data_IF_946461540110
#
_entry.id   IF_946461540110
#
_cell.length_a   1.000
_cell.length_b   1.000
_cell.length_c   1.000
_cell.angle_alpha   90.00
_cell.angle_beta   90.00
_cell.angle_gamma   90.00
#
_symmetry.space_group_name_H-M   'P 1'
#
loop_
_entity.id
_entity.type
_entity.pdbx_description
1 polymer ?
#
# COMPACT_ATOMS: atom_id res chain seq x y z
N UNK A 1 45.00 29.92 -47.55
CA UNK A 1 42.97 30.18 -47.65
C UNK A 1 42.96 29.67 -46.23
N UNK A 2 42.65 30.72 -45.11
CA UNK A 2 41.84 31.07 -44.68
C UNK A 2 40.42 30.96 -44.93
N UNK A 3 39.72 30.57 -43.71
CA UNK A 3 38.45 30.48 -43.26
C UNK A 3 38.21 31.62 -42.87
N UNK A 4 38.22 32.76 -43.52
CA UNK A 4 37.39 33.99 -43.63
C UNK A 4 36.07 34.30 -44.52
N UNK A 5 35.08 33.07 -44.57
CA UNK A 5 33.76 33.11 -44.59
C UNK A 5 32.63 33.02 -44.04
N UNK A 6 32.34 33.68 -42.60
CA UNK A 6 30.92 33.64 -42.00
C UNK A 6 30.85 34.70 -41.77
N UNK A 7 29.69 35.01 -42.19
CA UNK A 7 28.31 36.66 -41.74
C UNK A 7 28.73 37.52 -41.87
N UNK A 8 28.87 38.64 -42.88
CA UNK A 8 29.09 39.83 -43.16
C UNK A 8 27.77 41.14 -41.86
N UNK A 9 28.92 41.09 -41.24
CA UNK A 9 28.64 42.10 -39.86
C UNK A 9 27.98 43.59 -40.40
N UNK A 10 28.24 44.08 -41.29
CA UNK A 10 27.70 45.12 -42.54
C UNK A 10 26.11 45.16 -42.97
N UNK A 11 25.21 43.98 -42.33
CA UNK A 11 24.00 44.38 -42.58
C UNK A 11 23.32 45.07 -41.41
N UNK A 12 22.34 45.72 -41.03
CA UNK A 12 21.89 46.41 -40.00
C UNK A 12 20.76 45.41 -39.37
N UNK A 13 20.25 44.42 -40.29
CA UNK A 13 19.11 43.15 -40.03
C UNK A 13 19.95 41.98 -38.87
N UNK A 14 21.16 42.08 -39.76
CA UNK A 14 22.36 41.30 -38.58
C UNK A 14 22.91 41.64 -37.19
N UNK A 15 23.44 43.01 -37.88
CA UNK A 15 23.45 44.03 -36.32
C UNK A 15 22.25 43.76 -35.40
N UNK A 16 21.09 43.94 -35.89
CA UNK A 16 19.71 44.39 -34.70
C UNK A 16 19.51 43.25 -34.43
N UNK A 17 19.97 41.56 -34.56
CA UNK A 17 19.55 40.31 -34.48
C UNK A 17 20.81 39.89 -33.73
N UNK A 18 22.04 40.45 -33.83
CA UNK A 18 22.77 39.66 -32.57
C UNK A 18 22.68 40.68 -31.35
N UNK A 19 22.13 41.82 -31.63
CA UNK A 19 22.03 42.58 -30.28
C UNK A 19 20.79 42.26 -29.74
N UNK A 20 19.63 41.87 -30.38
CA UNK A 20 18.43 41.23 -29.40
C UNK A 20 19.04 39.59 -28.82
N UNK A 21 19.66 39.07 -29.76
CA UNK A 21 20.37 38.06 -28.87
C UNK A 21 21.19 38.10 -27.39
N UNK A 22 21.82 38.92 -27.65
CA UNK A 22 22.49 39.04 -26.84
C UNK A 22 22.08 40.03 -25.49
N UNK A 23 21.31 40.89 -25.61
CA UNK A 23 20.27 40.68 -25.11
C UNK A 23 19.35 40.36 -24.14
N UNK A 24 18.70 39.28 -24.88
CA UNK A 24 17.79 37.89 -24.42
C UNK A 24 18.55 37.05 -23.50
N UNK A 25 19.99 37.19 -23.79
CA UNK A 25 20.88 36.10 -23.03
C UNK A 25 21.14 36.45 -22.24
N UNK A 26 21.77 38.28 -21.87
CA UNK A 26 22.33 38.97 -20.72
C UNK A 26 20.70 38.66 -19.64
N UNK A 27 19.17 38.91 -19.99
CA UNK A 27 18.62 39.41 -19.32
C UNK A 27 18.10 37.91 -19.14
N UNK A 28 18.27 36.38 -19.66
CA UNK A 28 17.71 34.83 -19.17
C UNK A 28 18.79 34.70 -18.06
N UNK A 29 20.32 34.82 -18.20
CA UNK A 29 20.92 34.73 -17.30
C UNK A 29 21.13 35.92 -16.07
N UNK A 30 20.20 37.16 -16.04
CA UNK A 30 20.16 37.78 -14.80
C UNK A 30 19.04 37.23 -13.88
N UNK A 31 18.05 36.58 -14.57
CA UNK A 31 16.94 36.08 -14.00
C UNK A 31 17.44 34.42 -13.43
N UNK A 32 17.84 33.97 -14.71
CA UNK A 32 18.76 32.48 -13.53
C UNK A 32 19.58 32.44 -12.96
N UNK A 33 20.29 33.69 -12.72
CA UNK A 33 21.21 33.69 -11.38
C UNK A 33 20.63 34.76 -10.13
N UNK A 34 19.38 35.62 -10.35
CA UNK A 34 18.88 35.88 -9.63
C UNK A 34 18.58 34.56 -9.11
N UNK A 35 17.34 33.91 -9.85
CA UNK A 35 16.72 32.95 -8.99
C UNK A 35 18.33 31.38 -8.76
N UNK A 36 18.95 31.32 -8.77
CA UNK A 36 19.60 30.38 -8.61
C UNK A 36 20.13 31.13 -6.96
N UNK A 37 20.62 32.37 -7.04
CA UNK A 37 20.85 32.82 -5.29
C UNK A 37 19.57 32.90 -4.31
N UNK A 38 18.28 33.43 -4.72
CA UNK A 38 17.07 33.02 -3.97
C UNK A 38 17.16 31.71 -3.65
N UNK A 39 16.82 30.52 -4.62
CA UNK A 39 17.11 29.21 -4.20
C UNK A 39 18.51 28.74 -3.10
N UNK A 40 19.37 29.33 -3.41
CA UNK A 40 20.81 29.06 -2.30
C UNK A 40 20.22 29.70 -1.07
N UNK A 41 19.88 30.72 -0.78
CA UNK A 41 19.67 31.69 0.43
C UNK A 41 18.38 30.89 0.80
N UNK A 42 17.58 30.30 0.53
CA UNK A 42 16.51 29.52 1.05
C UNK A 42 16.62 28.71 1.57
N UNK A 43 17.73 27.68 0.69
CA UNK A 43 18.63 26.73 1.48
C UNK A 43 19.37 26.74 2.60
N UNK A 44 20.13 27.89 2.41
CA UNK A 44 21.10 28.46 3.49
C UNK A 44 20.03 28.31 5.02
N UNK A 45 19.13 29.33 4.53
CA UNK A 45 17.71 29.27 6.05
C UNK A 45 17.30 28.25 6.43
N UNK A 46 17.03 27.48 5.99
CA UNK A 46 16.60 26.12 6.39
C UNK A 46 17.39 24.80 6.66
N UNK A 47 18.43 25.48 6.19
CA UNK A 47 19.55 24.50 7.31
C UNK A 47 20.01 25.11 8.50
N UNK A 48 19.86 26.29 8.48
CA UNK A 48 19.97 26.94 10.00
C UNK A 48 18.85 26.97 10.49
N UNK A 49 17.38 26.90 10.08
CA UNK A 49 16.37 26.30 10.75
C UNK A 49 16.67 25.32 11.86
N UNK A 50 16.78 23.68 10.59
CA UNK A 50 17.52 22.05 10.86
C UNK A 50 18.20 22.64 11.57
N UNK A 51 19.22 23.34 11.80
CA UNK A 51 20.57 22.94 12.52
C UNK A 51 19.90 23.45 13.96
N UNK A 52 19.44 24.77 14.29
CA UNK A 52 19.14 25.49 14.85
C UNK A 52 18.25 24.49 16.10
N UNK A 53 17.11 23.93 15.38
CA UNK A 53 16.17 22.97 15.61
C UNK A 53 16.91 21.07 15.82
N UNK A 54 18.22 20.89 15.50
CA UNK A 54 18.74 19.99 15.84
C UNK A 54 19.78 20.59 17.39
N UNK A 55 20.15 21.36 17.53
CA UNK A 55 21.21 21.71 18.40
C UNK A 55 20.39 21.69 19.94
N UNK A 56 19.36 22.37 19.67
CA UNK A 56 17.91 22.20 20.74
C UNK A 56 17.89 20.79 21.12
N UNK A 57 17.66 20.32 20.39
CA UNK A 57 17.25 18.19 20.44
C UNK A 57 18.66 17.52 21.49
N UNK A 58 20.15 17.83 20.86
CA UNK A 58 20.93 17.98 21.32
C UNK A 58 21.32 18.05 22.46
N UNK A 59 21.42 19.51 23.06
CA UNK A 59 21.37 19.72 24.28
C UNK A 59 20.32 19.42 25.19
N UNK A 60 18.76 18.85 24.87
CA UNK A 60 18.23 18.35 25.81
C UNK A 60 18.47 16.91 26.21
N UNK A 61 19.16 16.45 25.01
CA UNK A 61 19.88 14.73 25.25
C UNK A 61 20.35 14.99 26.39
N UNK A 62 21.79 15.44 26.59
CA UNK A 62 22.82 15.56 27.57
C UNK A 62 22.08 16.24 28.76
N UNK A 63 21.48 16.33 29.12
CA UNK A 63 20.81 16.98 30.21
C UNK A 63 20.10 15.92 30.95
N UNK A 64 20.00 14.77 30.23
CA UNK A 64 19.48 13.25 30.59
C UNK A 64 20.46 12.47 31.22
N UNK A 65 21.45 12.51 31.20
CA UNK A 65 22.65 11.37 31.75
C UNK A 65 23.56 12.12 32.81
N UNK A 66 23.28 13.37 33.38
CA UNK A 66 24.06 14.19 34.66
C UNK A 66 22.97 13.90 35.57
N UNK A 67 23.85 13.29 36.37
CA UNK A 67 23.68 13.20 37.97
C UNK A 67 22.10 13.36 38.75
N UNK A 68 21.52 12.32 39.63
CA UNK A 68 20.38 12.24 40.19
C UNK A 68 20.28 12.97 41.05
N UNK A 69 19.21 13.87 41.34
CA UNK A 69 18.20 14.18 42.77
C UNK A 69 16.99 14.87 42.76
N UNK A 70 16.17 14.52 42.77
CA UNK A 70 14.79 15.39 43.56
C UNK A 70 13.54 16.47 42.48
N UNK A 71 12.94 15.91 42.33
CA UNK A 71 11.74 16.93 41.56
C UNK A 71 11.52 16.90 40.12
N UNK A 72 10.97 15.80 39.23
CA UNK A 72 10.66 15.58 37.76
C UNK A 72 10.05 16.98 37.68
N UNK A 73 10.48 17.96 37.04
CA UNK A 73 9.96 18.77 36.12
C UNK A 73 10.19 18.00 34.74
N UNK A 74 8.51 17.66 34.81
CA UNK A 74 7.95 17.17 32.96
C UNK A 74 8.99 17.58 31.92
N UNK A 75 9.83 16.98 31.23
CA UNK A 75 10.04 17.23 29.98
C UNK A 75 9.65 17.84 28.87
N UNK A 76 9.05 18.85 28.37
CA UNK A 76 8.29 19.21 27.06
C UNK A 76 8.42 18.61 26.28
N UNK A 77 7.63 17.50 25.61
CA UNK A 77 8.46 17.18 24.04
C UNK A 77 9.02 18.44 23.48
N UNK A 78 10.14 18.17 22.57
CA UNK A 78 10.14 19.05 21.09
C UNK A 78 9.53 19.24 20.32
N UNK A 79 8.91 20.27 20.07
CA UNK A 79 7.64 20.25 18.96
C UNK A 79 8.48 21.51 18.14
N UNK A 80 8.90 20.49 16.56
CA UNK A 80 9.97 21.36 15.04
C UNK A 80 8.65 22.33 15.60
N UNK A 81 9.13 23.53 14.55
CA UNK A 81 8.03 24.86 14.33
C UNK A 81 7.39 23.62 13.24
N UNK A 82 6.01 23.90 13.24
CA UNK A 82 4.92 23.42 12.01
C UNK A 82 4.81 24.06 11.15
N UNK A 83 5.57 24.94 10.71
CA UNK A 83 5.97 25.50 9.34
C UNK A 83 7.43 24.38 8.80
N UNK A 84 8.22 23.82 9.65
CA UNK A 84 9.05 22.88 8.84
C UNK A 84 8.42 21.67 8.80
N UNK A 85 7.31 21.36 9.61
CA UNK A 85 6.88 19.66 9.17
C UNK A 85 5.77 19.94 8.45
N UNK A 86 5.10 21.43 8.17
CA UNK A 86 4.53 21.27 6.90
C UNK A 86 5.44 21.39 5.12
N UNK A 87 6.48 22.21 5.49
CA UNK A 87 7.31 22.00 4.36
C UNK A 87 7.39 20.46 4.03
N UNK A 88 8.19 20.04 4.92
CA UNK A 88 8.37 18.50 4.86
C UNK A 88 7.57 17.48 4.29
N UNK A 89 6.21 18.01 4.86
CA UNK A 89 5.18 16.62 4.05
C UNK A 89 4.25 17.79 3.10
N UNK A 90 4.86 18.91 2.66
CA UNK A 90 4.43 19.73 1.11
C UNK A 90 3.27 19.09 0.78
N UNK A 91 4.00 17.60 -0.19
CA UNK A 91 3.25 16.95 -1.29
C UNK A 91 2.38 15.91 -0.56
N UNK A 92 2.69 15.51 0.57
CA UNK A 92 1.13 14.80 1.50
C UNK A 92 -0.02 16.23 1.79
N UNK A 93 0.07 17.18 1.91
CA UNK A 93 -0.45 17.91 2.00
C UNK A 93 -1.73 18.79 0.63
N UNK A 94 0.00 18.46 -0.51
CA UNK A 94 -1.12 18.72 -2.23
C UNK A 94 -1.98 17.87 -2.08
N UNK A 95 -1.78 16.30 -2.04
CA UNK A 95 -2.33 15.11 -2.39
C UNK A 95 -3.72 15.02 -1.21
N UNK A 96 -3.45 14.96 -0.39
CA UNK A 96 -4.66 14.27 1.05
C UNK A 96 -5.44 15.47 1.41
N UNK A 97 -5.01 16.75 1.31
CA UNK A 97 -5.59 17.64 1.73
C UNK A 97 -5.06 18.11 2.96
N UNK A 98 -5.49 19.23 3.57
CA UNK A 98 -5.01 19.79 5.22
C UNK A 98 -6.07 18.72 6.21
N UNK A 99 -7.14 18.43 6.03
CA UNK A 99 -7.64 17.84 6.54
C UNK A 99 -7.47 15.94 6.66
N UNK A 100 -6.76 15.73 5.47
CA UNK A 100 -6.44 14.10 5.49
C UNK A 100 -5.24 14.23 5.88
N UNK A 101 -4.10 15.00 5.83
CA UNK A 101 -2.91 15.04 6.83
C UNK A 101 -3.10 15.23 7.78
N UNK A 102 -3.64 15.80 8.68
CA UNK A 102 -4.68 16.31 10.21
C UNK A 102 -5.00 14.50 10.69
N UNK A 103 -5.53 14.04 9.50
CA UNK A 103 -6.56 12.56 10.77
C UNK A 103 -4.83 11.68 10.85
N UNK A 104 -3.73 11.61 9.79
CA UNK A 104 -2.40 10.87 9.30
C UNK A 104 -2.05 11.18 10.61
N UNK A 105 -1.69 12.31 10.84
CA UNK A 105 -0.72 12.54 11.64
C UNK A 105 -1.26 12.60 13.48
N UNK A 106 -2.29 12.34 13.63
CA UNK A 106 -2.71 12.20 14.62
C UNK A 106 -3.09 10.83 15.11
N UNK A 107 -2.95 9.53 14.12
CA UNK A 107 -3.23 8.22 14.25
C UNK A 107 -2.29 7.68 15.10
N UNK A 108 -2.77 6.65 15.32
CA UNK A 108 -2.08 6.19 16.30
C UNK A 108 -1.55 4.69 15.67
N UNK A 109 -0.74 4.16 15.29
CA UNK A 109 -0.02 2.59 14.26
C UNK A 109 0.84 1.98 15.02
N UNK A 110 0.72 0.83 14.65
CA UNK A 110 1.23 -0.32 15.47
C UNK A 110 2.08 -1.22 14.25
N UNK A 111 3.09 -1.64 14.06
CA UNK A 111 3.72 -2.44 13.17
C UNK A 111 4.60 -3.70 14.32
N UNK A 112 4.21 -4.52 13.81
CA UNK A 112 4.34 -5.94 14.46
C UNK A 112 5.17 -6.67 13.41
N UNK A 113 6.40 -7.19 13.98
CA UNK A 113 7.42 -7.64 12.97
C UNK A 113 7.93 -6.48 11.78
N UNK A 114 9.33 -6.06 12.42
CA UNK A 114 10.11 -5.48 11.50
C UNK A 114 11.07 -5.58 10.86
N UNK A 115 10.94 -6.84 10.35
CA UNK A 115 11.62 -7.53 8.60
C UNK A 115 11.42 -6.47 7.57
N UNK A 116 11.67 -7.28 6.61
CA UNK A 116 11.54 -6.69 4.90
C UNK A 116 10.12 -5.92 4.89
N UNK A 117 9.68 -6.71 5.51
CA UNK A 117 8.20 -5.79 5.20
C UNK A 117 8.04 -4.98 5.89
N UNK A 118 7.94 -4.87 7.27
CA UNK A 118 7.68 -4.29 8.30
C UNK A 118 8.42 -3.18 8.47
N UNK A 119 9.65 -3.36 8.67
CA UNK A 119 10.84 -2.37 8.07
C UNK A 119 10.45 -0.74 7.31
N UNK A 120 9.64 -1.35 6.15
CA UNK A 120 9.67 -0.32 4.89
C UNK A 120 8.24 -0.23 5.20
N UNK A 121 7.02 -0.20 5.56
CA UNK A 121 5.98 -0.03 6.14
C UNK A 121 6.23 1.25 7.07
N UNK A 122 6.54 0.59 8.27
CA UNK A 122 6.71 1.54 9.32
C UNK A 122 7.51 2.68 8.57
N UNK A 123 8.62 2.75 7.82
CA UNK A 123 9.39 4.08 7.38
C UNK A 123 8.56 5.01 7.08
N UNK A 124 7.73 4.07 5.38
CA UNK A 124 6.59 4.93 4.85
C UNK A 124 6.04 5.47 5.62
N UNK A 125 5.18 5.14 6.60
CA UNK A 125 4.17 5.34 7.76
C UNK A 125 4.69 6.84 8.41
N UNK A 126 6.01 6.84 8.62
CA UNK A 126 6.60 7.71 9.30
C UNK A 126 6.86 9.08 8.39
N UNK A 127 6.97 8.51 7.13
CA UNK A 127 7.87 9.52 5.85
C UNK A 127 5.96 10.37 5.39
N UNK A 128 5.35 9.89 5.64
CA UNK A 128 3.77 9.83 5.13
C UNK A 128 3.45 10.89 6.52
N UNK A 129 3.99 11.39 7.42
CA UNK A 129 3.62 12.20 8.47
C UNK A 129 2.62 11.42 9.38
N UNK A 130 2.43 9.68 9.71
CA UNK A 130 2.14 9.53 10.88
C UNK A 130 3.24 9.56 12.47
N UNK A 131 3.21 10.82 13.37
CA UNK A 131 3.41 10.86 14.33
C UNK A 131 3.57 10.07 15.42
N UNK A 132 2.62 9.15 15.61
CA UNK A 132 2.49 8.35 16.93
C UNK A 132 2.72 6.33 16.23
N UNK A 133 4.27 6.03 15.96
CA UNK A 133 4.60 4.81 15.91
C UNK A 133 4.57 4.02 16.80
N UNK A 134 4.18 2.42 17.21
CA UNK A 134 4.94 1.64 18.31
C UNK A 134 5.18 0.73 17.19
N UNK A 135 6.59 0.33 17.73
CA UNK A 135 7.36 -0.99 16.82
C UNK A 135 7.57 -2.38 17.82
N UNK A 136 7.13 -2.84 16.99
CA UNK A 136 7.35 -4.41 18.08
C UNK A 136 7.75 -5.58 17.18
N UNK A 137 9.24 -5.88 17.86
CA UNK A 137 10.16 -6.69 17.15
C UNK A 137 11.10 -7.61 18.56
N UNK A 138 11.40 -8.91 18.34
CA UNK A 138 12.32 -9.49 19.31
C UNK A 138 13.62 -9.91 18.67
N UNK A 139 13.58 -9.51 16.86
CA UNK A 139 14.44 -10.10 16.55
C UNK A 139 15.86 -9.08 16.93
N UNK A 140 17.13 -9.21 16.46
CA UNK A 140 18.30 -8.32 15.93
C UNK A 140 18.23 -8.09 14.82
N UNK A 141 19.16 -7.39 14.15
CA UNK A 141 19.69 -7.46 12.91
C UNK A 141 20.62 -7.92 12.51
N UNK A 142 20.66 -8.86 11.34
CA UNK A 142 21.90 -9.62 11.02
C UNK A 142 22.40 -9.34 9.65
N UNK A 143 23.46 -9.95 9.44
CA UNK A 143 23.81 -9.47 8.12
C UNK A 143 23.18 -9.76 6.65
N UNK A 144 22.56 -11.51 7.06
CA UNK A 144 21.55 -11.50 6.10
C UNK A 144 20.05 -10.91 6.19
N UNK A 145 19.86 -9.97 6.53
CA UNK A 145 18.74 -8.81 7.01
C UNK A 145 19.40 -7.72 6.11
N UNK A 146 20.32 -7.26 5.86
CA UNK A 146 20.80 -6.07 5.13
C UNK A 146 19.98 -6.19 3.80
N UNK A 147 19.64 -7.08 3.15
CA UNK A 147 19.67 -7.21 1.73
C UNK A 147 18.23 -6.57 1.54
N UNK A 148 17.36 -6.59 2.80
CA UNK A 148 15.65 -6.53 2.66
C UNK A 148 15.29 -5.70 3.86
N UNK A 149 15.92 -5.12 4.65
CA UNK A 149 15.67 -3.97 5.95
C UNK A 149 15.45 -2.80 5.16
N UNK A 150 14.58 -1.92 5.87
CA UNK A 150 14.79 -0.52 5.02
C UNK A 150 15.87 0.18 5.29
N UNK A 151 16.34 0.52 6.71
CA UNK A 151 17.27 1.57 7.55
C UNK A 151 18.22 0.63 7.78
N UNK A 152 18.91 -0.32 8.03
CA UNK A 152 19.63 -1.27 9.10
C UNK A 152 21.13 -1.16 7.98
N UNK A 153 21.82 -0.72 8.61
CA UNK A 153 23.25 -0.64 8.26
C UNK A 153 24.10 -1.72 8.73
N UNK A 154 25.48 -1.79 8.19
CA UNK A 154 26.49 -2.74 8.65
C UNK A 154 26.90 -2.42 10.49
N UNK A 155 26.48 -1.53 10.38
CA UNK A 155 27.36 -0.80 11.98
C UNK A 155 25.69 -0.82 13.05
N UNK A 156 24.66 -1.25 11.96
CA UNK A 156 23.19 -1.53 13.21
C UNK A 156 23.16 -3.21 13.38
N UNK A 157 24.14 -4.26 13.05
CA UNK A 157 23.91 -5.24 13.11
C UNK A 157 24.48 -5.97 14.58
N UNK A 158 23.62 -7.15 15.14
CA UNK A 158 23.50 -7.17 16.71
C UNK A 158 22.41 -6.15 17.69
N UNK A 159 22.01 -5.08 17.01
CA UNK A 159 21.20 -4.27 17.57
C UNK A 159 19.80 -5.26 17.62
N UNK A 160 18.83 -4.57 18.44
CA UNK A 160 17.18 -4.53 17.77
C UNK A 160 16.58 -4.24 16.91
N UNK A 161 15.55 -4.84 16.14
CA UNK A 161 15.48 -3.91 15.14
C UNK A 161 14.58 -3.12 15.10
N UNK A 162 14.09 -2.93 16.37
CA UNK A 162 13.26 -1.88 17.09
C UNK A 162 13.86 -1.05 17.20
N UNK A 163 14.95 -1.08 17.96
CA UNK A 163 16.14 -0.10 18.50
C UNK A 163 16.88 0.57 17.57
N UNK A 164 17.32 0.05 16.37
CA UNK A 164 17.59 0.07 15.34
C UNK A 164 16.57 1.36 14.42
N UNK A 165 15.49 1.20 14.25
CA UNK A 165 14.37 1.46 13.44
C UNK A 165 14.01 2.92 13.95
N UNK A 166 13.84 3.13 15.22
CA UNK A 166 13.91 4.31 16.49
C UNK A 166 15.01 5.29 16.11
N UNK A 167 16.31 4.81 16.21
CA UNK A 167 17.42 5.46 15.92
C UNK A 167 17.02 6.38 14.48
N UNK A 168 17.03 5.74 13.62
CA UNK A 168 16.69 6.21 12.40
C UNK A 168 15.76 7.21 12.38
N UNK A 169 14.52 6.58 12.76
CA UNK A 169 13.30 7.40 12.64
C UNK A 169 13.36 8.91 13.37
N UNK A 170 13.88 8.70 14.36
CA UNK A 170 14.20 10.13 15.00
C UNK A 170 15.22 11.26 13.98
N UNK A 171 15.62 10.72 13.38
CA UNK A 171 16.84 11.58 12.47
C UNK A 171 16.07 12.28 11.44
N UNK A 172 15.12 10.77 11.06
CA UNK A 172 13.96 11.45 9.80
C UNK A 172 12.93 12.38 10.03
N UNK A 173 12.29 11.80 10.80
CA UNK A 173 11.18 13.12 11.52
C UNK A 173 11.13 12.78 13.38
N UNK A 174 12.21 14.08 13.76
CA UNK A 174 12.10 14.24 15.30
C UNK A 174 11.18 14.39 16.11
N UNK A 175 10.00 14.94 15.37
CA UNK A 175 8.87 15.23 16.40
C UNK A 175 7.48 13.67 16.37
N UNK A 176 7.94 12.92 15.75
CA UNK A 176 7.40 11.74 15.59
C UNK A 176 7.36 10.94 17.13
N UNK A 177 6.60 10.37 18.13
CA UNK A 177 6.43 9.59 18.86
C UNK A 177 6.85 8.17 18.47
N UNK A 178 8.10 7.94 19.23
CA UNK A 178 8.31 6.56 18.53
C UNK A 178 8.40 5.28 19.88
N UNK A 179 7.66 4.66 19.91
CA UNK A 179 7.24 3.80 20.83
C UNK A 179 8.08 2.34 20.34
N UNK A 180 8.87 1.69 21.42
CA UNK A 180 9.29 0.66 21.17
C UNK A 180 9.19 -0.70 22.06
N UNK A 181 8.73 -1.99 21.26
CA UNK A 181 8.68 -3.04 22.63
C UNK A 181 9.80 -4.00 21.89
N UNK A 182 10.51 -4.56 22.47
CA UNK A 182 11.56 -5.22 22.05
C UNK A 182 11.25 -6.98 22.91
N UNK A 183 10.38 -7.37 22.41
CA UNK A 183 9.32 -8.41 22.66
C UNK A 183 8.77 -9.17 22.02
N UNK A 184 8.45 -10.37 22.07
CA UNK A 184 7.63 -11.36 20.63
C UNK A 184 5.89 -10.90 21.37
N UNK A 185 5.16 -11.09 20.41
CA UNK A 185 3.89 -10.96 20.27
C UNK A 185 3.57 -12.57 20.60
N UNK A 186 2.58 -12.44 21.81
CA UNK A 186 2.09 -14.03 22.50
C UNK A 186 0.81 -13.41 22.39
N UNK A 187 -0.64 -14.41 22.39
CA UNK A 187 -1.87 -14.00 23.08
C UNK A 187 -1.67 -13.34 24.63
N UNK A 188 -1.07 -13.58 25.50
CA UNK A 188 -0.88 -13.22 26.74
C UNK A 188 -0.18 -11.59 26.80
N UNK A 189 1.00 -11.78 25.75
CA UNK A 189 1.48 -10.37 25.91
C UNK A 189 0.46 -9.05 25.12
N UNK A 190 -0.63 -9.57 24.61
CA UNK A 190 -1.48 -8.40 23.61
C UNK A 190 -1.86 -7.32 24.21
N UNK A 191 -2.48 -7.50 24.99
CA UNK A 191 -3.22 -6.42 25.73
C UNK A 191 -2.35 -5.66 26.11
N UNK A 192 -0.84 -5.44 26.48
CA UNK A 192 0.24 -4.71 26.93
C UNK A 192 0.05 -4.40 25.12
N UNK A 193 1.21 -5.03 24.16
CA UNK A 193 1.69 -4.78 23.37
C UNK A 193 0.94 -3.80 22.58
N UNK A 194 -0.45 -4.25 22.47
CA UNK A 194 -1.55 -3.58 21.62
C UNK A 194 -2.47 -2.25 22.87
N UNK A 195 -1.79 -2.03 23.73
CA UNK A 195 -2.24 -0.69 24.40
C UNK A 195 -2.68 0.43 23.88
N UNK A 196 -3.56 1.18 24.21
CA UNK A 196 -3.88 2.41 23.90
C UNK A 196 -4.65 2.62 22.61
N UNK A 197 -5.25 1.56 22.70
CA UNK A 197 -5.89 2.10 21.58
C UNK A 197 -5.55 2.47 19.80
N UNK A 198 -5.09 1.41 19.43
CA UNK A 198 -4.46 2.07 17.72
C UNK A 198 -5.53 1.84 16.97
N UNK A 199 -5.15 3.03 16.28
CA UNK A 199 -6.24 3.51 15.01
C UNK A 199 -5.96 2.12 14.06
N UNK A 200 -4.66 1.90 14.25
CA UNK A 200 -4.35 0.52 13.01
C UNK A 200 -3.26 -0.14 13.47
N UNK A 201 -3.21 -1.46 13.01
CA UNK A 201 -2.19 -2.17 13.22
C UNK A 201 -1.69 -3.20 12.11
N UNK A 202 -0.60 -3.27 11.72
CA UNK A 202 0.62 -3.78 10.30
C UNK A 202 0.92 -4.81 11.26
N UNK A 203 0.46 -5.81 10.50
CA UNK A 203 1.16 -7.63 11.00
C UNK A 203 2.05 -7.82 9.75
N UNK A 204 3.16 -8.04 10.17
CA UNK A 204 4.24 -8.22 9.10
C UNK A 204 5.06 -9.58 9.58
N UNK A 205 4.55 -10.59 10.51
CA UNK A 205 4.99 -11.67 11.38
C UNK A 205 5.01 -12.51 10.46
N UNK A 206 6.18 -13.41 9.94
CA UNK A 206 6.33 -14.41 9.16
C UNK A 206 5.36 -15.85 9.69
N UNK A 207 5.83 -16.02 11.20
CA UNK A 207 5.12 -17.39 11.74
C UNK A 207 3.60 -17.01 11.66
N UNK A 208 3.15 -18.58 10.77
CA UNK A 208 1.75 -18.74 11.03
C UNK A 208 0.74 -18.62 11.95
N UNK A 209 1.23 -19.05 13.08
CA UNK A 209 0.02 -19.12 14.68
C UNK A 209 -0.23 -18.09 14.95
N UNK A 210 1.55 -17.21 15.72
CA UNK A 210 1.33 -16.00 15.84
C UNK A 210 0.67 -14.83 14.98
N UNK A 211 0.89 -14.87 13.81
CA UNK A 211 -0.11 -13.70 12.62
C UNK A 211 -1.69 -14.17 13.12
N UNK A 212 -1.95 -15.81 13.25
CA UNK A 212 -3.96 -15.73 13.35
C UNK A 212 -3.58 -15.61 14.63
N UNK A 213 -3.17 -15.62 15.70
CA UNK A 213 -3.00 -14.94 17.04
C UNK A 213 -3.29 -13.40 17.12
N UNK A 214 -2.53 -13.09 16.45
CA UNK A 214 -2.92 -11.04 16.03
C UNK A 214 -3.87 -10.89 15.56
N UNK A 215 -4.15 -11.78 14.29
CA UNK A 215 -5.72 -11.03 13.62
C UNK A 215 -6.38 -11.23 14.66
N UNK A 216 -6.87 -12.46 14.85
CA UNK A 216 -8.02 -12.97 16.20
C UNK A 216 -8.14 -11.61 17.25
N UNK A 217 -7.06 -11.59 17.93
CA UNK A 217 -6.90 -10.53 18.94
C UNK A 217 -7.40 -9.18 18.59
N UNK A 218 -6.93 -8.22 17.19
CA UNK A 218 -7.25 -7.52 16.97
C UNK A 218 -8.50 -7.53 16.21
N UNK A 219 -9.45 -8.81 15.62
CA UNK A 219 -10.67 -8.55 15.43
C UNK A 219 -11.44 -8.70 16.70
N UNK A 220 -10.98 -10.03 17.75
CA UNK A 220 -11.80 -9.50 19.08
C UNK A 220 -11.95 -8.33 19.45
N UNK A 221 -10.84 -7.28 19.59
CA UNK A 221 -11.14 -5.98 20.45
C UNK A 221 -11.15 -4.81 19.49
N UNK A 222 -12.00 -5.39 18.21
CA UNK A 222 -12.07 -4.25 16.71
C UNK A 222 -11.06 -3.45 16.54
N UNK A 223 -10.18 -3.99 16.71
CA UNK A 223 -9.10 -3.09 16.33
C UNK A 223 -8.61 -2.92 14.82
N UNK A 224 -8.16 -2.45 13.68
CA UNK A 224 -8.47 -2.31 12.61
C UNK A 224 -6.86 -3.03 12.21
N UNK A 225 -6.98 -3.89 11.52
CA UNK A 225 -5.86 -4.90 11.64
C UNK A 225 -5.29 -5.08 9.79
N UNK A 226 -4.07 -4.81 9.33
CA UNK A 226 -4.13 -5.50 7.43
C UNK A 226 -2.58 -6.41 7.72
N UNK A 227 -2.34 -7.56 6.98
CA UNK A 227 -1.93 -8.14 7.18
C UNK A 227 -1.00 -8.76 5.97
N UNK A 228 0.60 -8.86 5.68
CA UNK A 228 1.05 -9.08 4.95
C UNK A 228 1.16 -10.58 4.76
N UNK A 229 1.14 -11.56 3.69
CA UNK A 229 0.97 -12.30 2.91
C UNK A 229 2.77 -12.62 2.65
N UNK A 230 2.59 -14.29 2.37
CA UNK A 230 3.76 -14.84 1.34
C UNK A 230 4.78 -13.50 0.37
N UNK A 231 5.79 -12.92 0.99
CA UNK A 231 6.27 -11.95 0.28
C UNK A 231 7.89 -12.77 -0.84
N UNK A 232 8.21 -14.05 0.01
CA UNK A 232 9.27 -14.87 -0.06
C UNK A 232 9.00 -15.61 -1.66
N UNK A 233 9.83 -16.34 -2.18
CA UNK A 233 10.31 -17.27 -3.39
C UNK A 233 9.56 -16.24 -4.87
N UNK A 234 9.63 -15.17 -4.85
CA UNK A 234 8.46 -14.28 -5.64
C UNK A 234 9.37 -13.39 -6.25
N UNK A 235 8.94 -12.79 -7.46
CA UNK A 235 9.76 -11.61 -8.13
C UNK A 235 9.13 -10.84 -8.92
N UNK A 236 7.66 -10.93 -9.26
CA UNK A 236 6.93 -10.12 -10.01
C UNK A 236 5.95 -8.75 -9.29
N UNK A 237 6.96 -7.64 -9.16
CA UNK A 237 5.83 -6.76 -8.41
C UNK A 237 4.80 -6.32 -9.08
N UNK A 238 3.93 -6.73 -10.64
CA UNK A 238 2.42 -6.63 -11.50
C UNK A 238 1.74 -7.68 -10.59
N UNK A 239 1.98 -8.05 -9.76
CA UNK A 239 1.01 -9.44 -9.14
C UNK A 239 0.35 -9.17 -7.30
N UNK A 240 1.41 -8.31 -7.36
CA UNK A 240 1.12 -8.08 -5.51
C UNK A 240 -0.48 -7.41 -5.57
N UNK A 241 -1.39 -7.16 -4.31
CA UNK A 241 -2.26 -7.02 -4.47
C UNK A 241 -3.11 -6.94 -3.12
N UNK A 242 -3.91 -5.85 -2.76
CA UNK A 242 -4.46 -5.79 -1.40
C UNK A 242 -6.02 -6.27 -1.62
N UNK A 243 -6.34 -7.10 -1.05
CA UNK A 243 -8.32 -7.90 -0.65
C UNK A 243 -7.97 -7.88 0.31
N UNK A 244 -9.49 -8.84 0.65
CA UNK A 244 -9.38 -9.56 2.09
C UNK A 244 -9.24 -10.85 1.98
N UNK A 245 -9.21 -11.43 3.18
CA UNK A 245 -8.18 -12.94 3.06
C UNK A 245 -9.21 -13.75 2.33
N UNK A 246 -10.43 -13.86 2.58
CA UNK A 246 -11.12 -14.78 2.29
C UNK A 246 -10.75 -14.90 0.06
N UNK A 247 -10.29 -13.63 -0.53
CA UNK A 247 -10.54 -13.91 -1.26
C UNK A 247 -9.30 -14.13 -2.13
N UNK A 248 -8.24 -14.17 -1.33
CA UNK A 248 -6.52 -14.30 -1.61
C UNK A 248 -6.62 -16.11 -2.57
N UNK A 249 -5.39 -15.71 -3.60
CA UNK A 249 -5.31 -16.63 -4.20
C UNK A 249 -4.41 -17.01 -4.74
N UNK A 250 -3.72 -18.38 -5.16
CA UNK A 250 -2.02 -18.47 -5.44
C UNK A 250 -0.91 -18.57 -3.92
N UNK A 251 -1.22 -17.80 -2.90
CA UNK A 251 -0.47 -17.24 -1.76
C UNK A 251 -0.46 -18.69 -0.95
N UNK A 252 0.32 -19.62 -0.65
CA UNK A 252 0.56 -20.39 0.27
C UNK A 252 0.27 -19.95 1.86
N UNK A 253 0.88 -18.82 2.18
CA UNK A 253 0.76 -18.32 3.39
C UNK A 253 -0.53 -17.95 3.25
N UNK A 254 -1.30 -17.16 2.55
CA UNK A 254 -2.92 -16.95 2.33
C UNK A 254 -3.43 -17.48 2.81
N UNK A 255 -3.62 -18.61 1.80
CA UNK A 255 -4.55 -19.89 1.77
C UNK A 255 -3.97 -20.87 3.58
N UNK A 256 -2.58 -21.03 4.04
CA UNK A 256 -2.82 -21.37 5.36
C UNK A 256 -3.65 -20.41 6.42
N UNK A 257 -2.94 -19.51 6.00
CA UNK A 257 -3.65 -18.37 7.47
C UNK A 257 -5.40 -18.19 7.41
N UNK A 258 -5.61 -17.88 6.04
CA UNK A 258 -7.46 -18.05 5.85
C UNK A 258 -7.96 -19.35 6.32
N UNK A 259 -7.51 -20.71 6.52
CA UNK A 259 -8.19 -21.90 6.59
C UNK A 259 -7.62 -21.96 8.17
N UNK A 260 -6.62 -21.49 9.00
CA UNK A 260 -6.93 -21.23 10.63
C UNK A 260 -7.68 -20.19 11.08
N UNK A 261 -7.67 -18.97 10.60
CA UNK A 261 -8.82 -18.22 11.06
C UNK A 261 -10.23 -18.65 10.73
N UNK A 262 -10.62 -19.26 9.45
CA UNK A 262 -11.98 -19.82 9.69
C UNK A 262 -12.38 -20.70 10.96
N UNK A 263 -11.29 -21.56 11.17
CA UNK A 263 -11.32 -22.19 12.41
C UNK A 263 -11.68 -21.54 13.68
N UNK A 264 -10.82 -20.47 13.74
CA UNK A 264 -11.51 -19.55 14.80
C UNK A 264 -12.33 -18.70 14.66
N UNK A 265 -12.89 -18.96 13.83
CA UNK A 265 -14.42 -18.23 13.60
C UNK A 265 -14.50 -16.37 12.90
N UNK A 266 -13.15 -16.70 12.20
CA UNK A 266 -13.00 -15.49 11.13
C UNK A 266 -13.12 -15.60 9.55
N UNK A 267 -14.38 -15.42 8.90
CA UNK A 267 -14.20 -15.86 7.40
C UNK A 267 -13.57 -14.80 7.13
N UNK A 268 -13.91 -13.70 6.88
CA UNK A 268 -13.22 -12.22 6.50
C UNK A 268 -13.15 -11.11 7.18
N UNK A 269 -13.32 -10.03 6.95
CA UNK A 269 -12.71 -8.57 6.94
C UNK A 269 -11.28 -8.56 7.50
N UNK A 270 -10.77 -8.63 7.30
CA UNK A 270 -9.24 -9.03 7.45
C UNK A 270 -8.65 -8.13 6.12
N UNK A 271 -8.27 -6.84 6.12
CA UNK A 271 -7.17 -6.47 4.80
C UNK A 271 -5.55 -7.51 4.75
N UNK A 272 -5.46 -7.59 4.01
CA UNK A 272 -3.93 -8.04 3.45
C UNK A 272 -3.53 -8.23 1.72
N UNK A 273 -1.91 -7.86 2.28
CA UNK A 273 -1.45 -7.51 0.75
C UNK A 273 -0.63 -9.08 0.41
N UNK A 274 -0.85 -9.49 -0.38
CA UNK A 274 -0.69 -10.71 -0.95
C UNK A 274 -0.20 -10.50 -3.01
N UNK A 275 0.41 -11.68 -3.00
CA UNK A 275 1.13 -12.10 -4.70
C UNK A 275 -0.16 -12.86 -5.17
N UNK A 276 -0.81 -12.81 -6.01
CA UNK A 276 -1.17 -13.69 -7.01
C UNK A 276 0.21 -14.33 -8.13
N UNK A 277 1.23 -14.16 -8.07
CA UNK A 277 2.45 -15.24 -8.32
C UNK A 277 2.43 -16.42 -7.98
N UNK A 278 2.37 -17.45 -8.40
CA UNK A 278 2.58 -18.62 -8.63
C UNK A 278 3.85 -19.13 -8.34
N UNK A 279 4.12 -19.87 -6.83
CA UNK A 279 5.40 -20.87 -6.31
C UNK A 279 6.28 -21.03 -7.93
N UNK A 280 7.64 -20.23 -8.20
CA UNK A 280 8.42 -20.29 -9.35
C UNK A 280 9.32 -22.18 -8.85
N UNK A 281 10.65 -21.17 -9.79
CA UNK A 281 11.55 -22.21 -9.62
C UNK A 281 12.76 -22.18 -8.46
N UNK A 282 11.76 -21.37 -7.44
CA UNK A 282 12.80 -20.72 -6.56
C UNK A 282 12.69 -21.83 -5.58
N UNK A 283 13.27 -22.77 -4.84
CA UNK A 283 13.21 -23.78 -3.74
C UNK A 283 13.78 -23.33 -2.33
N UNK A 284 13.49 -24.06 -1.39
CA UNK A 284 14.02 -23.83 -0.08
C UNK A 284 15.28 -24.16 -0.59
N UNK A 285 16.70 -23.27 0.00
CA UNK A 285 17.83 -23.54 0.19
C UNK A 285 18.00 -25.06 1.41
N UNK A 286 18.67 -26.05 0.95
CA UNK A 286 19.25 -27.17 1.89
C UNK A 286 19.85 -26.74 2.61
N UNK A 287 19.72 -27.64 3.86
CA UNK A 287 20.70 -27.18 5.30
C UNK A 287 22.29 -27.95 5.15
N UNK A 288 23.06 -26.80 5.09
CA UNK A 288 24.45 -27.26 5.23
C UNK A 288 24.57 -28.23 6.60
N UNK A 289 25.22 -29.45 6.41
CA UNK A 289 25.02 -31.13 7.45
C UNK A 289 25.54 -29.88 8.87
N UNK A 290 26.98 -28.98 8.53
CA UNK A 290 27.35 -28.28 10.19
C UNK A 290 26.56 -27.99 10.80
N UNK A 291 25.04 -27.22 10.21
CA UNK A 291 24.26 -26.15 10.94
C UNK A 291 23.87 -27.20 11.69
N UNK A 292 23.55 -28.96 11.47
CA UNK A 292 22.41 -29.15 12.14
C UNK A 292 23.12 -29.95 13.40
N UNK A 293 24.48 -29.59 13.90
CA UNK A 293 25.39 -30.44 14.96
C UNK A 293 25.24 -29.35 16.16
N UNK A 294 25.43 -28.29 15.79
CA UNK A 294 24.93 -26.87 16.75
C UNK A 294 23.38 -26.39 16.47
N UNK A 295 22.74 -26.88 16.11
CA UNK A 295 21.57 -26.11 16.09
C UNK A 295 20.68 -26.38 17.88
N UNK A 296 21.55 -27.13 18.85
CA UNK A 296 21.42 -26.97 20.05
C UNK A 296 21.70 -25.41 20.62
N UNK A 297 22.29 -24.73 20.11
CA UNK A 297 23.62 -24.16 20.24
C UNK A 297 22.58 -22.61 19.93
N UNK A 298 22.16 -22.63 18.70
CA UNK A 298 21.41 -21.71 18.25
C UNK A 298 19.58 -21.45 18.23
N UNK A 299 19.39 -22.69 19.04
CA UNK A 299 18.14 -22.53 19.83
C UNK A 299 17.47 -22.14 20.98
N UNK A 300 17.80 -20.63 21.29
CA UNK A 300 17.01 -19.79 22.24
C UNK A 300 15.82 -19.85 21.89
N UNK A 301 14.96 -20.44 21.04
CA UNK A 301 13.57 -20.34 20.90
C UNK A 301 13.19 -22.17 20.02
N UNK A 302 12.47 -22.53 20.82
CA UNK A 302 11.72 -23.47 20.33
C UNK A 302 10.90 -23.39 19.11
N UNK A 303 10.89 -23.58 17.32
CA UNK A 303 10.57 -23.03 16.46
C UNK A 303 11.26 -22.20 15.39
N UNK A 304 12.37 -22.11 15.39
CA UNK A 304 13.19 -21.53 14.63
C UNK A 304 13.35 -22.32 13.45
N UNK A 305 13.20 -21.64 12.30
CA UNK A 305 12.65 -21.99 10.63
C UNK A 305 13.99 -22.68 10.32
N UNK A 306 13.94 -24.24 10.32
CA UNK A 306 14.78 -25.54 9.81
C UNK A 306 14.63 -25.20 8.38
N UNK A 307 14.65 -24.47 7.42
CA UNK A 307 14.66 -23.96 5.83
C UNK A 307 13.98 -22.70 5.67
N UNK A 308 15.32 -21.77 5.33
CA UNK A 308 15.56 -20.44 5.06
C UNK A 308 14.88 -20.55 3.48
N UNK A 309 13.73 -19.81 3.08
CA UNK A 309 12.83 -19.36 1.86
C UNK A 309 13.91 -18.44 1.26
N UNK A 310 14.50 -18.31 -0.02
CA UNK A 310 15.20 -17.25 -0.71
C UNK A 310 14.01 -16.45 -0.96
N UNK A 311 14.60 -15.30 -0.11
CA UNK A 311 13.87 -13.83 -0.42
C UNK A 311 14.59 -12.41 -1.63
N UNK A 312 14.13 -12.08 -2.67
CA UNK A 312 14.62 -10.72 -3.43
C UNK A 312 14.11 -9.81 -2.46
N UNK A 313 14.76 -8.84 -1.73
CA UNK A 313 14.09 -7.96 -0.78
C UNK A 313 13.60 -7.15 -1.17
N UNK A 314 13.74 -6.30 -2.85
CA UNK A 314 12.81 -6.00 -3.44
C UNK A 314 10.98 -5.97 -3.37
N UNK A 315 10.76 -6.86 -3.12
CA UNK A 315 9.52 -7.84 -2.88
C UNK A 315 8.67 -7.16 -1.57
N UNK A 316 9.76 -8.01 -0.63
CA UNK A 316 9.29 -7.68 0.59
C UNK A 316 9.07 -6.01 1.21
N UNK A 317 10.01 -5.23 0.63
CA UNK A 317 9.73 -3.45 0.40
C UNK A 317 8.69 -2.87 -0.07
N UNK A 318 8.33 -3.63 -1.40
CA UNK A 318 6.81 -3.31 -2.18
C UNK A 318 5.68 -3.81 -1.32
N UNK A 319 5.52 -4.48 -0.40
CA UNK A 319 4.71 -5.31 0.10
C UNK A 319 4.30 -3.79 1.60
N UNK A 320 5.36 -4.00 1.76
CA UNK A 320 5.10 -2.78 3.08
C UNK A 320 4.68 -1.51 2.89
N UNK A 321 5.72 -0.82 1.62
CA UNK A 321 5.14 0.40 1.16
C UNK A 321 3.54 -0.17 0.35
N UNK A 322 3.19 -0.79 0.34
CA UNK A 322 1.88 -1.00 -0.26
C UNK A 322 0.63 -1.20 1.10
N UNK A 323 1.16 -1.84 2.11
CA UNK A 323 0.67 -1.93 3.24
C UNK A 323 0.55 -0.09 4.15
N UNK A 324 1.93 0.25 3.89
CA UNK A 324 1.60 2.12 4.29
C UNK A 324 0.69 2.66 3.50
N UNK A 325 0.64 3.02 2.38
CA UNK A 325 0.12 3.72 1.42
C UNK A 325 -1.44 2.80 1.62
N UNK A 326 -1.64 1.82 2.20
CA UNK A 326 -3.12 1.95 1.73
C UNK A 326 -3.58 2.25 3.27
N UNK A 327 -2.68 2.03 4.50
CA UNK A 327 -3.13 2.57 5.83
C UNK A 327 -3.31 4.39 5.65
N UNK A 328 -2.14 5.03 5.29
CA UNK A 328 -1.92 6.12 5.25
C UNK A 328 -3.59 6.92 4.07
N UNK A 329 -4.14 6.34 3.38
CA UNK A 329 -4.67 6.56 2.86
C UNK A 329 -6.83 6.39 3.58
N UNK A 330 -6.15 5.25 4.19
CA UNK A 330 -7.42 4.79 4.85
C UNK A 330 -7.74 5.90 5.94
N UNK A 331 -6.26 6.11 6.62
CA UNK A 331 -6.43 7.28 7.49
C UNK A 331 -7.33 8.54 7.48
N UNK A 332 -6.49 8.84 6.44
CA UNK A 332 -7.17 10.43 5.59
C UNK A 332 -8.60 10.76 5.62
N UNK A 333 -9.17 9.51 5.46
CA UNK A 333 -10.57 8.93 4.83
C UNK A 333 -10.34 9.42 3.34
N UNK A 334 -9.23 9.03 2.69
CA UNK A 334 -9.00 9.14 1.24
C UNK A 334 -9.84 7.64 0.59
N UNK A 335 -10.68 8.18 0.07
CA UNK A 335 -11.50 6.83 -0.85
C UNK A 335 -10.19 6.44 -2.33
N UNK A 336 -10.53 4.80 -1.85
CA UNK A 336 -9.48 4.49 -2.94
C UNK A 336 -10.53 3.53 -3.85
N UNK A 337 -9.81 3.04 -5.10
CA UNK A 337 -11.21 2.19 -5.68
C UNK A 337 -9.94 1.08 -6.45
N UNK A 338 -9.95 0.36 -5.25
CA UNK A 338 -8.46 -1.09 -6.05
C UNK A 338 -9.19 -1.87 -6.91
N UNK A 339 -8.48 -1.91 -8.01
CA UNK A 339 -8.88 -3.34 -8.84
C UNK A 339 -9.33 -4.25 -8.35
N UNK A 340 -10.32 -4.95 -8.77
CA UNK A 340 -10.47 -6.39 -8.69
C UNK A 340 -9.37 -7.60 -9.22
N UNK A 341 -9.40 -8.54 -8.11
CA UNK A 341 -8.11 -9.34 -8.78
C UNK A 341 -8.11 -9.69 -9.91
N UNK A 342 -7.74 -9.41 -11.15
CA UNK A 342 -7.12 -9.60 -12.23
C UNK A 342 -6.70 -10.95 -12.70
N UNK A 343 -7.71 -11.27 -14.27
CA UNK A 343 -6.96 -12.95 -14.65
C UNK A 343 -7.18 -13.89 -13.84
N UNK A 344 -9.10 -14.27 -13.59
CA UNK A 344 -9.42 -15.50 -13.57
C UNK A 344 -9.95 -16.56 -14.10
N UNK A 345 -9.32 -17.50 -14.96
CA UNK A 345 -9.60 -18.03 -16.37
C UNK A 345 -10.80 -18.62 -15.96
N UNK A 346 -10.46 -19.53 -14.90
CA UNK A 346 -11.75 -20.64 -14.45
C UNK A 346 -13.36 -19.70 -14.13
N UNK A 347 -12.46 -18.35 -13.69
CA UNK A 347 -14.14 -17.42 -13.02
C UNK A 347 -14.75 -17.03 -14.78
N UNK A 348 -14.23 -16.85 -15.35
CA UNK A 348 -14.84 -16.26 -16.63
C UNK A 348 -15.46 -17.24 -17.06
N UNK A 349 -15.23 -18.83 -17.15
CA UNK A 349 -15.44 -20.23 -17.91
C UNK A 349 -16.69 -20.06 -17.16
N UNK A 350 -16.60 -20.06 -16.04
CA UNK A 350 -17.58 -20.28 -14.86
C UNK A 350 -18.92 -18.98 -15.38
N UNK A 351 -18.71 -17.77 -15.27
CA UNK A 351 -19.38 -16.66 -15.51
C UNK A 351 -19.59 -16.60 -16.90
N UNK A 352 -19.51 -16.97 -17.74
CA UNK A 352 -20.07 -17.35 -19.15
C UNK A 352 -20.69 -18.44 -19.04
N UNK A 353 -20.59 -19.94 -18.78
CA UNK A 353 -21.31 -20.82 -18.42
C UNK A 353 -22.74 -20.39 -17.87
N UNK A 354 -22.65 -19.62 -16.61
CA UNK A 354 -23.65 -18.77 -15.81
C UNK A 354 -24.67 -18.18 -16.50
N UNK A 355 -24.17 -17.18 -17.51
CA UNK A 355 -24.52 -16.59 -18.24
C UNK A 355 -25.85 -16.87 -19.39
N UNK A 356 -24.50 -18.24 -20.16
CA UNK A 356 -25.71 -19.29 -21.29
C UNK A 356 -26.68 -19.65 -20.48
N UNK A 357 -26.81 -20.54 -19.60
CA UNK A 357 -27.65 -21.09 -18.56
C UNK A 357 -28.62 -20.06 -17.68
N UNK A 358 -28.37 -19.12 -17.96
CA UNK A 358 -29.55 -18.26 -17.55
C UNK A 358 -30.17 -17.62 -18.84
N UNK A 359 -29.98 -17.58 -19.72
CA UNK A 359 -29.96 -17.23 -21.02
C UNK A 359 -31.38 -17.89 -21.35
N UNK A 360 -30.71 -19.63 -21.21
CA UNK A 360 -31.84 -20.50 -21.32
C UNK A 360 -32.78 -20.60 -20.68
N UNK A 361 -32.56 -20.97 -19.49
CA UNK A 361 -33.70 -21.08 -18.58
C UNK A 361 -34.21 -20.13 -18.01
N UNK A 362 -33.83 -18.70 -18.06
CA UNK A 362 -34.90 -17.70 -17.20
C UNK A 362 -35.25 -17.04 -18.39
N UNK A 363 -34.41 -16.22 -19.28
CA UNK A 363 -35.14 -15.48 -20.61
C UNK A 363 -35.54 -16.17 -21.60
N UNK A 364 -35.59 -17.71 -21.69
CA UNK A 364 -36.31 -18.80 -22.27
C UNK A 364 -35.47 -18.26 -24.09
N UNK A 365 -34.39 -17.83 -24.15
CA UNK A 365 -33.83 -17.48 -25.21
C UNK A 365 -32.63 -18.46 -26.02
N UNK A 366 -31.99 -18.26 -26.58
CA UNK A 366 -31.03 -18.93 -27.54
C UNK A 366 -29.87 -18.93 -26.50
N UNK A 367 -29.31 -20.33 -26.01
CA UNK A 367 -27.96 -20.48 -25.85
C UNK A 367 -26.63 -19.60 -26.25
N UNK A 368 -26.51 -19.75 -27.79
CA UNK A 368 -25.66 -18.83 -28.19
C UNK A 368 -25.37 -17.43 -28.20
N UNK A 369 -24.90 -16.64 -26.89
CA UNK A 369 -24.59 -15.66 -26.48
C UNK A 369 -23.29 -15.14 -27.73
N UNK A 370 -23.33 -13.84 -27.79
CA UNK A 370 -22.07 -13.20 -29.10
C UNK A 370 -21.28 -12.88 -27.89
N UNK A 371 -21.34 -13.36 -27.10
CA UNK A 371 -19.77 -13.02 -25.94
C UNK A 371 -19.32 -14.58 -25.93
N UNK A 372 -17.21 -14.06 -26.05
CA UNK A 372 -16.87 -15.80 -25.50
C UNK A 372 -16.59 -15.41 -24.28
N UNK A 373 -15.70 -16.38 -23.23
CA UNK A 373 -14.47 -16.21 -22.33
C UNK A 373 -13.96 -14.95 -21.88
N UNK A 374 -13.33 -14.47 -22.98
CA UNK A 374 -12.06 -13.27 -23.14
C UNK A 374 -13.38 -12.26 -22.68
N UNK A 375 -14.47 -11.99 -24.04
CA UNK A 375 -15.20 -10.76 -23.65
C UNK A 375 -16.01 -10.42 -21.99
N UNK A 376 -16.75 -11.99 -21.92
CA UNK A 376 -17.03 -11.90 -20.73
C UNK A 376 -15.95 -11.49 -19.25
N UNK A 377 -14.52 -12.11 -19.47
CA UNK A 377 -13.72 -11.83 -18.52
C UNK A 377 -13.60 -10.03 -18.47
N UNK A 378 -13.31 -9.26 -20.10
CA UNK A 378 -13.32 -7.82 -19.91
C UNK A 378 -14.67 -7.12 -19.34
N UNK A 379 -15.70 -7.57 -19.76
CA UNK A 379 -17.31 -6.97 -19.15
C UNK A 379 -17.02 -7.43 -17.32
N UNK A 380 -16.35 -8.06 -16.94
CA UNK A 380 -16.44 -8.32 -15.74
C UNK A 380 -15.46 -7.52 -15.05
N UNK A 381 -14.15 -7.79 -15.80
CA UNK A 381 -12.86 -6.95 -14.93
C UNK A 381 -12.96 -5.46 -15.48
N UNK A 382 -13.22 -5.36 -16.09
CA UNK A 382 -13.26 -3.82 -16.66
C UNK A 382 -14.18 -2.45 -17.17
N UNK A 383 -15.45 -3.58 -17.25
CA UNK A 383 -16.62 -2.54 -17.30
C UNK A 383 -16.98 -2.47 -15.31
N UNK A 384 -17.23 -3.59 -15.18
CA UNK A 384 -17.83 -3.78 -13.80
C UNK A 384 -16.78 -4.00 -13.05
N UNK A 385 -15.60 -4.03 -12.85
CA UNK A 385 -14.44 -3.85 -12.26
C UNK A 385 -14.48 -5.29 -11.11
N UNK A 386 -15.17 -6.03 -11.10
CA UNK A 386 -15.14 -7.90 -10.79
C UNK A 386 -15.99 -7.15 -9.39
N UNK A 387 -16.84 -6.33 -9.22
CA UNK A 387 -18.14 -6.07 -8.41
C UNK A 387 -19.40 -6.24 -8.73
N UNK A 388 -19.81 -6.25 -7.66
CA UNK A 388 -21.74 -5.72 -8.19
C UNK A 388 -21.66 -4.42 -8.21
N UNK A 389 -22.41 -4.25 -9.76
CA UNK A 389 -22.62 -2.80 -9.68
C UNK A 389 -23.34 -2.51 -8.78
N UNK A 390 -24.23 -2.78 -8.04
CA UNK A 390 -25.60 -2.30 -6.77
C UNK A 390 -25.06 -2.18 -5.74
N UNK A 391 -24.50 -3.42 -5.38
CA UNK A 391 -24.04 -3.37 -3.50
C UNK A 391 -22.01 -3.31 -3.49
N UNK A 392 -21.77 -3.07 -4.38
CA UNK A 392 -20.19 -3.11 -4.84
C UNK A 392 -19.41 -4.58 -4.13
N UNK A 393 -19.95 -5.50 -4.06
CA UNK A 393 -19.82 -6.57 -3.23
C UNK A 393 -19.30 -7.55 -4.16
N UNK A 394 -18.05 -8.85 -3.93
CA UNK A 394 -17.39 -9.62 -4.30
C UNK A 394 -17.69 -11.31 -4.08
N UNK A 395 -18.47 -11.44 -3.59
CA UNK A 395 -18.71 -12.80 -3.44
C UNK A 395 -19.89 -13.62 -4.58
N UNK A 396 -20.13 -14.50 -4.77
CA UNK A 396 -21.00 -15.12 -5.61
C UNK A 396 -21.38 -14.50 -6.44
N UNK A 397 -20.56 -13.30 -7.14
CA UNK A 397 -21.04 -12.90 -8.64
C UNK A 397 -21.63 -13.66 -9.79
N UNK A 398 -22.34 -12.70 -10.32
CA UNK A 398 -23.10 -13.72 -11.83
C UNK A 398 -23.35 -11.99 -12.80
N UNK A 399 -22.93 -12.36 -13.64
CA UNK A 399 -23.52 -12.02 -14.89
C UNK A 399 -24.57 -12.07 -15.44
N UNK A 400 -26.03 -10.89 -15.62
CA UNK A 400 -26.99 -11.13 -15.95
C UNK A 400 -27.51 -10.34 -17.45
N UNK A 401 -28.39 -9.92 -18.32
CA UNK A 401 -28.74 -8.46 -19.10
C UNK A 401 -29.31 -7.82 -17.88
N UNK A 402 -28.97 -6.63 -18.48
CA UNK A 402 -29.14 -5.32 -17.60
C UNK A 402 -30.61 -4.98 -18.25
N UNK A 403 -30.96 -4.94 -20.05
CA UNK A 403 -32.29 -4.93 -19.93
C UNK A 403 -32.84 -6.18 -20.55
N UNK A 404 -34.24 -6.26 -19.65
CA UNK A 404 -34.60 -7.83 -20.31
C UNK A 404 -34.82 -8.52 -21.37
N UNK A 405 -35.33 -6.79 -22.16
CA UNK A 405 -35.40 -6.82 -23.50
C UNK A 405 -34.71 -7.33 -24.64
N UNK A 406 -33.52 -6.86 -24.67
CA UNK A 406 -32.26 -7.04 -25.43
C UNK A 406 -31.45 -8.22 -25.05
N UNK A 407 -30.60 -8.49 -25.94
CA UNK A 407 -29.95 -9.56 -25.58
C UNK A 407 -29.21 -9.22 -25.36
N UNK A 408 -28.10 -10.68 -24.64
CA UNK A 408 -26.83 -10.48 -23.76
C UNK A 408 -25.72 -9.82 -25.24
N UNK A 409 -25.36 -8.39 -23.95
CA UNK A 409 -23.99 -7.69 -25.37
C UNK A 409 -23.12 -7.03 -24.41
N UNK A 410 -22.04 -6.63 -25.16
CA UNK A 410 -21.25 -5.81 -24.04
C UNK A 410 -21.71 -4.87 -23.34
N UNK A 411 -22.80 -4.00 -23.99
CA UNK A 411 -23.70 -2.71 -24.01
C UNK A 411 -24.98 -2.71 -22.87
N UNK A 412 -25.34 -4.57 -22.62
CA UNK A 412 -26.42 -4.87 -22.13
C UNK A 412 -26.17 -5.88 -20.90
N UNK A 413 -25.11 -6.17 -20.56
CA UNK A 413 -24.49 -7.13 -19.34
C UNK A 413 -24.25 -6.90 -18.36
N UNK A 414 -24.80 -6.82 -16.90
CA UNK A 414 -24.33 -6.14 -15.57
C UNK A 414 -24.03 -7.28 -14.69
N UNK A 415 -23.44 -6.51 -13.94
CA UNK A 415 -22.56 -7.89 -12.80
C UNK A 415 -23.41 -7.37 -11.33
N UNK A 416 -23.86 -8.57 -10.92
CA UNK A 416 -24.48 -8.52 -9.33
C UNK A 416 -23.87 -9.70 -9.14
N UNK A 417 -24.02 -9.53 -7.46
CA UNK A 417 -24.45 -10.67 -6.33
C UNK A 417 -25.56 -11.38 -6.96
N UNK A 418 -25.21 -12.65 -6.73
CA UNK A 418 -26.22 -14.05 -7.37
C UNK A 418 -27.59 -13.50 -6.18
N UNK A 419 -27.86 -12.96 -5.48
CA UNK A 419 -29.16 -12.74 -4.94
C UNK A 419 -29.58 -11.25 -5.68
N UNK A 420 -29.06 -10.49 -5.84
CA UNK A 420 -29.39 -9.47 -6.71
C UNK A 420 -29.66 -9.43 -8.44
N UNK A 421 -29.19 -10.47 -8.77
CA UNK A 421 -29.36 -10.89 -10.03
C UNK A 421 -30.27 -11.35 -9.93
N UNK A 422 -30.67 -12.52 -9.25
CA UNK A 422 -31.67 -13.25 -8.72
C UNK A 422 -33.55 -12.01 -8.66
N UNK A 423 -33.41 -11.50 -8.21
CA UNK A 423 -34.28 -9.73 -7.83
C UNK A 423 -34.68 -9.52 -9.68
N UNK A 424 -33.11 -8.82 -10.24
CA UNK A 424 -33.19 -8.02 -11.28
C UNK A 424 -33.95 -8.41 -12.47
N UNK A 425 -33.30 -9.98 -12.57
CA UNK A 425 -34.52 -10.98 -13.67
C UNK A 425 -36.37 -11.01 -13.59
N UNK A 426 -36.57 -10.43 -12.30
CA UNK A 426 -38.10 -10.41 -12.18
C UNK A 426 -38.73 -9.03 -12.08
N UNK A 427 -37.93 -7.96 -12.49
CA UNK A 427 -38.24 -6.77 -13.26
C UNK A 427 -38.66 -6.56 -14.58
N UNK A 428 -40.29 -6.36 -14.88
CA UNK A 428 -40.58 -5.93 -15.98
C UNK A 428 -39.90 -4.80 -16.65
N UNK A 429 -40.48 -4.86 -18.17
CA UNK A 429 -40.03 -4.46 -19.20
C UNK A 429 -40.25 -2.55 -18.69
N UNK A 430 -39.23 -1.78 -18.41
CA UNK A 430 -39.57 -0.55 -18.32
C UNK A 430 -39.81 0.07 -17.22
N UNK A 431 -39.39 -0.63 -16.02
CA UNK A 431 -39.64 -0.60 -14.08
C UNK A 431 -38.27 -0.46 -14.02
N UNK A 432 -36.99 -0.02 -14.72
CA UNK A 432 -36.01 0.09 -14.09
C UNK A 432 -35.64 1.20 -13.11
N UNK A 433 -35.97 2.22 -13.93
CA UNK A 433 -36.33 3.72 -13.62
C UNK A 433 -36.40 4.03 -12.29
N UNK A 434 -37.80 3.17 -11.99
CA UNK A 434 -38.80 3.01 -11.07
C UNK A 434 -38.17 2.16 -10.05
N UNK A 435 -37.38 1.06 -10.15
CA UNK A 435 -37.07 0.69 -9.48
C UNK A 435 -35.27 0.80 -8.46
N UNK A 436 -34.33 0.90 -9.44
CA UNK A 436 -33.04 1.84 -8.98
C UNK A 436 -32.34 3.41 -8.83
N UNK A 437 -33.73 3.79 -9.12
CA UNK A 437 -33.36 4.92 -9.74
C UNK A 437 -33.03 5.50 -10.66
N UNK A 438 -33.14 7.13 -11.02
CA UNK A 438 -32.38 7.58 -12.31
C UNK A 438 -30.89 7.51 -11.86
N UNK A 439 -30.56 7.83 -10.62
CA UNK A 439 -29.10 8.47 -10.51
C UNK A 439 -28.11 6.84 -11.00
N UNK A 440 -28.61 5.51 -10.28
CA UNK A 440 -28.19 4.83 -11.13
C UNK A 440 -27.99 3.63 -12.31
N UNK A 441 -29.61 4.46 -12.56
CA UNK A 441 -29.62 3.98 -14.31
C UNK A 441 -28.56 4.67 -15.03
N UNK A 442 -28.57 5.90 -14.99
CA UNK A 442 -27.16 6.63 -15.43
C UNK A 442 -26.09 6.44 -15.40
N UNK A 443 -25.67 6.02 -14.34
CA UNK A 443 -24.34 5.04 -13.68
C UNK A 443 -24.42 3.72 -14.72
N UNK A 444 -25.32 3.35 -14.80
CA UNK A 444 -24.97 1.47 -15.77
C UNK A 444 -24.81 2.16 -17.12
N UNK A 445 -25.82 3.43 -17.54
CA UNK A 445 -25.88 3.16 -18.97
C UNK A 445 -24.74 4.20 -19.10
N UNK A 446 -24.23 5.10 -18.48
CA UNK A 446 -22.96 5.50 -18.89
C UNK A 446 -21.87 4.68 -18.98
N UNK A 447 -21.56 3.77 -17.67
CA UNK A 447 -20.69 2.63 -18.32
C UNK A 447 -20.60 2.05 -19.74
N UNK A 448 -22.06 1.46 -19.81
CA UNK A 448 -22.47 1.55 -22.04
C UNK A 448 -21.94 2.16 -22.96
N UNK A 449 -22.06 3.57 -22.52
CA UNK A 449 -21.96 4.54 -23.23
C UNK A 449 -20.18 4.89 -23.57
N UNK A 450 -19.85 5.00 -22.20
CA UNK A 450 -18.41 4.67 -22.52
C UNK A 450 -17.57 3.53 -23.26
N UNK A 451 -18.02 2.68 -22.86
CA UNK A 451 -17.69 1.41 -23.53
C UNK A 451 -18.34 1.21 -25.25
N UNK A 452 -19.11 2.02 -25.54
CA UNK A 452 -19.39 2.10 -27.09
C UNK A 452 -18.33 2.91 -27.64
N UNK A 453 -18.21 4.24 -26.70
CA UNK A 453 -16.71 5.00 -27.48
C UNK A 453 -15.52 4.37 -27.65
N UNK A 454 -14.92 3.56 -26.61
CA UNK A 454 -13.60 2.99 -26.18
C UNK A 454 -13.76 1.70 -27.57
N UNK A 455 -14.52 1.14 -28.11
CA UNK A 455 -14.78 -0.03 -29.09
C UNK A 455 -14.74 0.11 -30.28
N UNK A 456 -15.10 1.92 -31.25
CA UNK A 456 -14.91 2.00 -32.13
C UNK A 456 -13.61 2.72 -32.44
N UNK A 457 -12.36 1.81 -31.15
CA UNK A 457 -10.90 2.29 -31.03
C UNK A 457 -10.36 0.90 -31.02
N UNK A 458 -10.87 -0.22 -31.00
CA UNK A 458 -10.36 -1.54 -30.39
C UNK A 458 -10.97 -2.58 -32.07
#
# INVERSE_FOLDING_TARGET
>A
MRVADLIPIDDPRVRLAAVALAASALTATTIFTAQYFDKRNKIKKIKEEISQSLHTTLSHMDDGLGQGNGHGRAVKPFVADEGLIREQLARNYAFLGEEGVAKVRKSFVVVVGLGGVGSHAAHMLLRSGVEHLRLIDFDQVTLSSLNRHALATQNDVGTPKATCLKKHFNEIFPNAKIEICVDMYTPTSAPLLLAGNPDFVLDCIDNLSTKVDLIKYCKQNNIRVMSSMGAGAKADPSRIQIADISDTFEDPLARATRRRLRLEGVESGVTVVYSTEKPGPVTLLPLEEDKVANADEYAALPNFRVRILPVLGTLPALFGNSMASHVVTELAGFKTEPLPIKLRPKTYERLHRDLVNREKDVFKASPNIPLNVGDVGYIFEEIWRGRSALSNGFDKLQLTRWDVTKPAAFNNVICFTRVEADKHDKILPGQLESTYGREFVDFVEGRFEEERRVRKWR
#
